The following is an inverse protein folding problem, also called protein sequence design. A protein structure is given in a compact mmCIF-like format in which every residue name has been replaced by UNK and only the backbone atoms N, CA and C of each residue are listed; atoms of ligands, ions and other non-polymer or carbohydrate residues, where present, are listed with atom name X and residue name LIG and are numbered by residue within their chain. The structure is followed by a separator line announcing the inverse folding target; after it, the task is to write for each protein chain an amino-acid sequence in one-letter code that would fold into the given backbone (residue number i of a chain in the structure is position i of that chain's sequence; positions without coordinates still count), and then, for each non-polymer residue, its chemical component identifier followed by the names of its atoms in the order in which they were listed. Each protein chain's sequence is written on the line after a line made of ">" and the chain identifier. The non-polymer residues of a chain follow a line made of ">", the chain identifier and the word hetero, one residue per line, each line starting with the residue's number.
data_IF_657279542547
#
_entry.id   IF_657279542547
#
_cell.length_a   1.000
_cell.length_b   1.000
_cell.length_c   1.000
_cell.angle_alpha   90.00
_cell.angle_beta   90.00
_cell.angle_gamma   90.00
#
_symmetry.space_group_name_H-M   'P 1'
#
loop_
_entity.id
_entity.type
_entity.pdbx_description
1 polymer ?
#
# COMPACT_ATOMS: atom_id res chain seq x y z
N UNK A 1 -6.51 13.57 -17.38
CA UNK A 1 -8.43 14.06 -17.28
C UNK A 1 -8.38 12.32 -16.83
N UNK A 2 -8.95 12.33 -15.42
CA UNK A 2 -9.32 10.72 -15.09
C UNK A 2 -10.22 10.06 -15.86
N UNK A 3 -9.98 9.00 -16.51
CA UNK A 3 -10.72 8.08 -16.35
C UNK A 3 -12.02 7.63 -15.97
N UNK A 4 -13.23 8.39 -16.07
CA UNK A 4 -14.48 7.38 -14.94
C UNK A 4 -14.80 6.31 -14.70
N UNK A 5 -14.09 5.17 -15.34
CA UNK A 5 -13.81 4.11 -15.35
C UNK A 5 -12.74 3.63 -14.15
N UNK A 6 -11.62 4.55 -13.80
CA UNK A 6 -10.82 4.41 -12.98
C UNK A 6 -11.14 5.05 -11.84
N UNK A 7 -12.07 6.30 -11.22
CA UNK A 7 -12.75 6.96 -10.52
C UNK A 7 -14.34 5.80 -10.11
N UNK A 8 -14.86 5.05 -11.43
CA UNK A 8 -15.69 3.97 -10.69
C UNK A 8 -15.45 2.97 -9.53
N UNK A 9 -13.79 2.34 -10.75
CA UNK A 9 -13.17 1.31 -9.95
C UNK A 9 -12.74 1.63 -8.45
N UNK A 10 -12.58 2.90 -8.45
CA UNK A 10 -11.59 3.25 -7.18
C UNK A 10 -13.18 3.57 -6.13
N UNK A 11 -14.44 4.00 -6.32
CA UNK A 11 -15.39 4.09 -5.29
C UNK A 11 -16.08 2.97 -4.88
N UNK A 12 -16.04 1.81 -6.02
CA UNK A 12 -16.39 0.63 -5.62
C UNK A 12 -15.47 -0.20 -5.01
N UNK A 13 -13.66 -0.47 -5.34
CA UNK A 13 -13.33 -1.09 -4.49
C UNK A 13 -13.23 0.03 -2.75
N UNK A 14 -13.24 1.18 -2.89
CA UNK A 14 -13.24 1.52 -1.34
C UNK A 14 -14.69 1.03 -0.59
N UNK A 15 -15.79 1.07 -1.07
CA UNK A 15 -16.80 0.52 -0.83
C UNK A 15 -16.99 -0.49 0.03
N UNK A 16 -16.15 -1.59 -0.71
CA UNK A 16 -15.63 -3.25 -0.51
C UNK A 16 -14.93 -3.39 0.45
N UNK A 17 -13.70 -2.57 0.19
CA UNK A 17 -13.05 -2.52 1.71
C UNK A 17 -13.14 -2.16 2.65
N UNK A 18 -13.97 -0.89 2.85
CA UNK A 18 -14.79 0.02 3.77
C UNK A 18 -15.69 -1.13 4.87
N UNK A 19 -16.73 -2.01 3.92
CA UNK A 19 -17.73 -2.77 4.17
C UNK A 19 -17.07 -3.99 5.23
N UNK A 20 -16.03 -4.50 4.09
CA UNK A 20 -15.69 -5.77 4.75
C UNK A 20 -15.12 -5.38 5.85
N UNK A 21 -13.85 -4.75 5.80
CA UNK A 21 -12.86 -4.38 6.78
C UNK A 21 -13.77 -3.70 8.04
N UNK A 22 -14.92 -3.31 7.78
CA UNK A 22 -15.84 -2.86 9.22
C UNK A 22 -16.61 -3.73 9.97
N UNK A 23 -16.87 -4.68 9.04
CA UNK A 23 -17.68 -6.01 9.53
C UNK A 23 -16.36 -6.58 10.28
N UNK A 24 -15.69 -7.10 9.97
CA UNK A 24 -14.68 -7.67 10.70
C UNK A 24 -13.78 -6.94 12.05
N UNK A 25 -13.32 -6.06 11.57
CA UNK A 25 -13.08 -5.16 12.78
C UNK A 25 -13.81 -3.83 13.25
N UNK A 26 -14.56 -3.61 13.47
CA UNK A 26 -15.72 -2.76 13.63
C UNK A 26 -15.74 -1.44 12.80
N UNK A 27 -15.83 -0.35 13.57
CA UNK A 27 -15.55 1.36 12.97
C UNK A 27 -13.90 1.62 12.86
N UNK A 28 -13.50 0.80 13.46
CA UNK A 28 -11.79 1.01 12.91
C UNK A 28 -11.90 0.18 11.78
N UNK A 29 -12.26 -0.93 11.52
CA UNK A 29 -12.05 -1.23 9.98
C UNK A 29 -12.62 -0.69 8.56
N UNK A 30 -13.57 0.13 8.81
CA UNK A 30 -14.27 0.93 7.93
C UNK A 30 -13.32 2.04 7.56
N UNK A 31 -12.40 2.89 8.40
CA UNK A 31 -11.47 3.94 8.35
C UNK A 31 -10.18 2.99 7.30
N UNK A 32 -9.75 1.99 8.06
CA UNK A 32 -8.92 1.61 7.31
C UNK A 32 -9.07 1.09 5.27
N UNK A 33 -10.27 0.49 5.44
CA UNK A 33 -10.56 -0.19 4.44
C UNK A 33 -10.89 1.24 3.44
N UNK A 34 -11.54 2.42 3.82
CA UNK A 34 -11.38 3.59 3.10
C UNK A 34 -9.94 4.08 2.63
N UNK A 35 -9.21 3.73 3.32
CA UNK A 35 -7.40 4.75 3.33
C UNK A 35 -6.62 3.82 2.31
N UNK A 36 -6.81 1.79 2.69
CA UNK A 36 -6.86 1.64 1.46
C UNK A 36 -6.96 1.37 0.15
N UNK A 37 -8.05 1.31 -0.24
CA UNK A 37 -9.01 1.71 -1.25
C UNK A 37 -8.19 2.83 -1.67
N UNK A 38 -8.16 4.12 -1.51
CA UNK A 38 -7.86 5.15 -1.41
C UNK A 38 -6.40 4.95 -2.26
N UNK A 39 -5.68 4.25 -1.88
CA UNK A 39 -4.01 4.03 -2.01
C UNK A 39 -3.94 3.37 -3.11
N UNK A 40 -4.51 2.24 -3.38
CA UNK A 40 -5.05 1.44 -4.51
C UNK A 40 -5.45 2.06 -5.56
N UNK A 41 -6.59 3.09 -5.41
CA UNK A 41 -6.97 4.30 -6.24
C UNK A 41 -5.52 5.28 -6.80
N UNK A 42 -5.23 5.62 -6.20
CA UNK A 42 -3.52 6.43 -6.51
C UNK A 42 -2.79 5.91 -7.08
N UNK A 43 -2.54 4.36 -6.64
CA UNK A 43 -1.75 3.72 -7.48
C UNK A 43 -2.00 3.31 -9.09
N UNK A 44 -3.61 3.13 -9.11
CA UNK A 44 -3.60 3.06 -10.14
C UNK A 44 -3.69 4.28 -11.09
N UNK A 45 -4.22 5.14 -10.59
CA UNK A 45 -4.24 6.58 -10.77
C UNK A 45 -2.56 7.01 -11.71
N UNK A 46 -1.69 6.40 -10.54
CA UNK A 46 -0.14 6.66 -10.63
C UNK A 46 0.37 5.34 -11.69
N UNK A 47 0.05 4.47 -11.74
CA UNK A 47 0.18 3.32 -13.01
C UNK A 47 -0.20 4.32 -14.34
N UNK A 48 -0.85 5.22 -14.53
CA UNK A 48 -1.19 6.11 -15.87
C UNK A 48 0.05 7.20 -16.19
N UNK A 49 0.89 7.80 -14.88
CA UNK A 49 1.39 8.95 -14.49
C UNK A 49 2.84 9.00 -14.74
N UNK A 50 2.90 8.21 -13.79
CA UNK A 50 4.51 7.92 -13.61
C UNK A 50 5.11 6.41 -14.29
N UNK A 51 5.66 6.86 -15.24
CA UNK A 51 7.29 5.44 -16.18
C UNK A 51 8.16 5.06 -15.29
N UNK A 52 8.39 5.62 -13.89
CA UNK A 52 9.92 4.94 -13.44
C UNK A 52 9.05 3.99 -12.47
N UNK A 53 9.41 2.60 -12.34
CA UNK A 53 9.08 1.47 -11.92
C UNK A 53 9.53 1.49 -10.04
N UNK A 54 10.71 2.48 -9.34
CA UNK A 54 10.81 2.50 -8.39
C UNK A 54 10.27 3.69 -8.03
N UNK A 55 9.94 4.77 -8.46
CA UNK A 55 8.87 5.91 -7.53
C UNK A 55 7.79 5.38 -6.99
N UNK A 56 7.14 4.10 -8.50
CA UNK A 56 6.03 3.65 -7.85
C UNK A 56 6.11 2.65 -6.91
N UNK A 57 7.20 2.37 -6.58
CA UNK A 57 7.50 1.39 -5.51
C UNK A 57 7.72 1.79 -4.21
N UNK A 58 7.84 3.62 -4.41
CA UNK A 58 8.45 4.13 -3.27
C UNK A 58 7.13 4.84 -2.57
N UNK A 59 6.35 5.03 -3.16
CA UNK A 59 4.96 5.76 -3.15
C UNK A 59 3.79 4.67 -2.54
N UNK A 60 3.62 3.24 -3.10
CA UNK A 60 3.04 2.21 -2.54
C UNK A 60 3.55 1.90 -1.43
N UNK A 61 5.13 1.66 -1.14
CA UNK A 61 5.52 1.13 0.27
C UNK A 61 5.50 2.29 1.32
N UNK A 62 5.45 3.61 1.34
CA UNK A 62 5.33 4.59 1.78
C UNK A 62 3.66 4.69 2.57
N UNK A 63 2.75 4.59 1.58
CA UNK A 63 1.63 4.39 2.04
C UNK A 63 1.18 3.02 2.58
N UNK A 64 1.59 2.29 2.09
CA UNK A 64 1.62 0.31 3.25
C UNK A 64 2.18 0.71 4.40
N UNK A 65 3.46 1.57 4.59
CA UNK A 65 3.87 1.47 6.13
C UNK A 65 2.72 2.37 6.80
N UNK A 66 2.14 3.46 6.29
CA UNK A 66 1.36 4.29 7.51
C UNK A 66 0.39 3.33 7.38
N UNK A 67 -0.71 2.59 6.58
CA UNK A 67 -1.38 1.78 6.93
C UNK A 67 -1.08 0.55 8.34
N UNK A 68 0.29 0.40 8.14
CA UNK A 68 1.12 -0.93 8.90
C UNK A 68 0.94 -0.43 10.44
N UNK A 69 1.38 1.36 10.16
CA UNK A 69 1.91 1.90 11.78
C UNK A 69 0.26 2.05 12.12
N UNK A 70 -0.74 2.54 11.38
CA UNK A 70 -1.80 3.09 11.95
C UNK A 70 -2.62 1.28 12.50
N UNK A 71 -2.76 0.31 11.98
CA UNK A 71 -3.14 -1.19 12.71
C UNK A 71 -2.38 -1.53 13.90
N UNK A 72 -1.22 -1.24 13.38
CA UNK A 72 -0.28 -1.46 15.58
C UNK A 72 -0.93 -0.41 16.28
N UNK A 73 -0.80 0.99 15.74
CA UNK A 73 -1.34 1.71 17.08
C UNK A 73 -3.15 1.88 17.25
N UNK A 74 -3.45 1.17 16.28
CA UNK A 74 -4.89 0.54 16.64
C UNK A 74 -5.05 -0.54 17.32
N UNK A 75 -4.20 -2.09 17.48
CA UNK A 75 -3.76 -3.11 17.87
C UNK A 75 -3.28 -2.50 19.34
N UNK A 76 -2.55 -1.60 19.26
CA UNK A 76 -1.68 -1.67 20.81
C UNK A 76 -2.84 -0.64 21.77
N UNK A 77 -3.84 0.58 21.24
CA UNK A 77 -4.82 0.66 22.36
C UNK A 77 -5.92 -0.14 22.75
N UNK A 78 -6.01 -1.02 21.83
CA UNK A 78 -6.73 -2.19 21.83
C UNK A 78 -6.69 -2.85 23.28
N UNK A 79 -5.12 -3.03 23.46
CA UNK A 79 -4.75 -3.67 24.39
C UNK A 79 -4.21 -2.77 25.70
N UNK A 80 -4.97 -1.67 25.73
CA UNK A 80 -5.00 -0.44 26.33
C UNK A 80 -3.64 -0.31 26.89
N UNK A 81 -2.80 0.05 26.16
CA UNK A 81 -1.12 0.83 25.89
C UNK A 81 -1.82 2.15 25.55
N UNK A 82 -1.35 3.42 26.60
CA UNK A 82 -1.25 4.74 26.44
C UNK A 82 -0.27 5.17 24.66
N UNK A 83 -1.23 5.63 23.57
CA UNK A 83 -0.98 6.07 22.84
C UNK A 83 -0.08 6.93 22.97
N UNK A 84 0.82 7.97 23.84
CA UNK A 84 1.89 8.94 24.11
C UNK A 84 2.87 7.55 24.03
N UNK A 85 2.82 6.30 24.67
CA UNK A 85 4.43 5.57 23.92
C UNK A 85 5.08 5.60 22.55
N UNK A 86 3.59 5.74 21.50
CA UNK A 86 4.06 5.99 20.20
C UNK A 86 4.39 7.33 19.66
N UNK A 87 4.36 8.45 20.59
CA UNK A 87 4.79 9.83 20.35
C UNK A 87 5.58 10.46 20.88
N UNK A 88 5.86 9.07 21.65
CA UNK A 88 7.29 10.16 23.02
C UNK A 88 8.33 9.26 22.29
N UNK A 89 9.66 9.94 22.79
CA UNK A 89 10.96 8.84 22.58
C UNK A 89 11.15 8.08 21.65
N UNK A 90 11.49 7.22 21.87
CA UNK A 90 11.82 5.74 20.83
C UNK A 90 10.61 5.53 20.06
N UNK A 91 8.98 5.34 20.32
CA UNK A 91 8.12 5.34 19.41
C UNK A 91 8.61 5.92 17.99
N UNK A 92 8.10 7.09 18.42
CA UNK A 92 8.55 7.51 17.19
C UNK A 92 9.40 7.94 15.93
N UNK A 93 10.32 7.67 16.81
CA UNK A 93 11.71 7.04 15.57
C UNK A 93 11.76 5.44 15.24
N UNK A 94 10.95 4.72 15.84
CA UNK A 94 10.51 3.13 15.48
C UNK A 94 9.24 3.62 14.60
N UNK A 95 8.65 4.32 14.55
CA UNK A 95 7.30 4.35 13.40
C UNK A 95 8.16 5.16 12.21
N UNK A 96 8.83 5.78 12.47
CA UNK A 96 9.58 6.95 11.23
C UNK A 96 10.59 5.71 10.70
N UNK A 97 11.58 5.19 11.23
CA UNK A 97 12.62 4.06 10.43
C UNK A 97 11.23 2.87 9.89
N UNK A 98 10.49 2.57 10.49
CA UNK A 98 9.89 1.30 9.95
C UNK A 98 9.12 1.84 8.85
N UNK A 99 8.81 2.94 8.55
CA UNK A 99 8.34 3.91 7.11
C UNK A 99 9.69 3.60 6.25
N UNK A 100 10.64 4.25 6.81
CA UNK A 100 12.26 4.05 5.67
C UNK A 100 12.26 2.33 5.26
N UNK A 101 12.27 1.60 6.33
CA UNK A 101 12.72 0.28 5.55
C UNK A 101 11.66 -0.04 4.69
N UNK A 102 10.32 0.30 5.05
CA UNK A 102 8.86 -0.67 4.34
C UNK A 102 8.90 -0.06 2.67
N UNK A 103 9.10 1.44 2.31
CA UNK A 103 9.21 2.22 1.67
C UNK A 103 10.35 1.79 0.71
N UNK A 104 11.68 1.65 1.44
CA UNK A 104 13.01 0.88 0.54
C UNK A 104 12.83 -0.37 0.31
N UNK A 105 12.21 -1.18 0.94
CA UNK A 105 11.73 -2.76 0.50
C UNK A 105 10.44 -2.49 -0.47
N UNK A 106 9.48 -1.83 -1.21
CA UNK A 106 8.74 -1.48 -1.94
C UNK A 106 9.18 -1.44 -3.08
N UNK A 107 10.29 -0.49 -2.81
CA UNK A 107 10.72 0.00 -4.11
C UNK A 107 11.68 -1.04 -4.59
N UNK A 108 12.36 -1.70 -3.66
CA UNK A 108 13.35 -2.79 -4.34
C UNK A 108 12.53 -4.26 -4.95
N UNK A 109 10.97 -4.59 -4.26
CA UNK A 109 10.60 -5.20 -4.85
C UNK A 109 9.99 -5.32 -5.81
N UNK A 110 9.24 -4.13 -6.14
CA UNK A 110 8.44 -3.34 -7.73
C UNK A 110 9.61 -3.53 -8.51
N UNK A 111 10.62 -3.18 -8.42
CA UNK A 111 11.89 -3.01 -9.68
C UNK A 111 12.58 -4.40 -9.54
N UNK A 112 12.52 -5.49 -8.53
CA UNK A 112 12.92 -6.39 -8.52
C UNK A 112 11.58 -7.57 -9.81
N UNK A 113 10.24 -7.29 -9.33
CA UNK A 113 9.37 -7.57 -9.35
C UNK A 113 9.17 -7.15 -11.51
N UNK A 114 9.18 -6.07 -11.98
CA UNK A 114 9.29 -5.87 -13.05
C UNK A 114 10.55 -6.89 -14.07
N UNK A 115 11.98 -6.55 -13.46
CA UNK A 115 12.92 -7.68 -13.73
C UNK A 115 12.54 -9.31 -14.22
N UNK A 116 12.12 -9.71 -13.16
CA UNK A 116 11.30 -11.01 -13.55
C UNK A 116 10.19 -11.20 -14.62
N UNK A 117 9.58 -10.39 -14.55
CA UNK A 117 8.08 -10.05 -15.99
C UNK A 117 8.78 -10.03 -17.01
N UNK A 118 10.20 -9.44 -17.14
CA UNK A 118 10.77 -9.40 -18.29
C UNK A 118 11.40 -10.68 -18.88
N UNK A 119 11.87 -11.07 -18.01
CA UNK A 119 13.13 -12.64 -18.06
C UNK A 119 11.60 -13.50 -18.45
N UNK A 120 10.44 -13.60 -17.64
CA UNK A 120 9.42 -14.55 -18.46
C UNK A 120 9.23 -14.33 -19.63
N UNK A 121 9.08 -12.92 -20.08
CA UNK A 121 8.26 -12.48 -21.23
C UNK A 121 9.44 -13.15 -22.49
N UNK A 122 10.49 -12.62 -22.09
CA UNK A 122 11.62 -12.90 -23.25
C UNK A 122 12.05 -14.48 -23.21
N UNK A 123 11.84 -15.38 -22.52
CA UNK A 123 11.59 -16.89 -21.90
C UNK A 123 10.56 -17.14 -23.12
N UNK A 124 8.77 -17.06 -22.80
CA UNK A 124 8.06 -17.36 -23.41
C UNK A 124 7.89 -17.28 -25.05
N UNK A 125 9.04 -15.77 -25.47
CA UNK A 125 9.39 -15.66 -27.24
C UNK A 125 10.46 -16.63 -27.66
N UNK A 126 10.87 -16.82 -26.65
CA UNK A 126 12.48 -17.86 -27.00
C UNK A 126 11.71 -19.59 -27.29
N UNK A 127 10.54 -19.61 -26.43
CA UNK A 127 10.15 -21.17 -26.75
C UNK A 127 8.87 -21.13 -27.33
N UNK A 128 8.05 -19.58 -28.18
CA UNK A 128 7.26 -19.90 -28.79
C UNK A 128 8.25 -19.94 -30.41
N UNK A 129 9.33 -19.49 -30.48
CA UNK A 129 9.83 -19.33 -32.06
C UNK A 129 11.11 -21.18 -32.32
N UNK A 130 10.77 -21.74 -31.70
CA UNK A 130 11.07 -23.17 -31.42
C UNK A 130 10.05 -23.89 -32.06
#
# INVERSE_FOLDING_TARGET
>A
MFSQKNLLMGIVLTLIFTLVLEVIFGPWGGYVGVFLAGIIVAIYSLENEYKTNAIRGVIIGFFVSIILIMLLVIISLGNGEPIWIYITGGGILTLLFTIFIFTGLAAAGNTLGVFVKKMIKQGRILNRSA
#
